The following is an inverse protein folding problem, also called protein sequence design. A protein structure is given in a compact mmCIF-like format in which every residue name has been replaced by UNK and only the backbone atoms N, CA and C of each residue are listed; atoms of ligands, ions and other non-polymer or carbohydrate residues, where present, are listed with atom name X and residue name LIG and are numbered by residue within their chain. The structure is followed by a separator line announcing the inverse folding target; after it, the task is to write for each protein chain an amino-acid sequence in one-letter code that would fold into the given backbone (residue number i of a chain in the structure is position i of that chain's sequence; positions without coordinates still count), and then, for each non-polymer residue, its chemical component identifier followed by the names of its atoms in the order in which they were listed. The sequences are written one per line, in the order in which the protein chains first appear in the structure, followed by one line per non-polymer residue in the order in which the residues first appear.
data_IF_478309168212
#
_entry.id   IF_478309168212
#
_cell.length_a   1.000
_cell.length_b   1.000
_cell.length_c   1.000
_cell.angle_alpha   90.00
_cell.angle_beta   90.00
_cell.angle_gamma   90.00
#
_symmetry.space_group_name_H-M   'P 1'
#
loop_
_entity.id
_entity.type
_entity.pdbx_description
1 polymer ?
#
# COMPACT_ATOMS: atom_id res chain seq x y z
N UNK A 1 15.50 65.98 -64.79
CA UNK A 1 16.24 65.50 -64.32
C UNK A 1 15.25 64.19 -63.24
N UNK A 2 14.37 63.19 -64.33
CA UNK A 2 14.06 62.57 -63.80
C UNK A 2 14.56 60.82 -64.21
N UNK A 3 15.02 60.08 -63.43
CA UNK A 3 14.92 58.77 -63.88
C UNK A 3 15.57 57.47 -62.44
N UNK A 4 15.29 56.49 -62.39
CA UNK A 4 15.35 55.27 -61.79
C UNK A 4 15.23 55.64 -60.11
N UNK A 5 13.72 54.79 -59.68
CA UNK A 5 13.35 53.67 -58.89
C UNK A 5 12.38 53.09 -59.16
N UNK A 6 12.71 52.19 -59.82
CA UNK A 6 11.90 51.01 -60.06
C UNK A 6 12.64 49.94 -59.91
N UNK A 7 13.11 48.76 -58.94
CA UNK A 7 13.71 47.73 -59.07
C UNK A 7 13.37 47.04 -57.49
N UNK A 8 12.66 45.85 -57.42
CA UNK A 8 12.65 44.71 -56.75
C UNK A 8 12.15 45.09 -55.48
N UNK A 9 10.95 44.27 -55.22
CA UNK A 9 9.97 43.79 -54.08
C UNK A 9 10.10 42.40 -54.45
N UNK A 10 10.75 41.59 -54.62
CA UNK A 10 10.65 40.04 -54.61
C UNK A 10 10.43 39.61 -53.37
N UNK A 11 9.25 39.48 -53.15
CA UNK A 11 9.36 38.68 -51.88
C UNK A 11 9.16 36.97 -52.19
N UNK A 12 9.92 36.20 -51.47
CA UNK A 12 10.43 34.78 -51.09
C UNK A 12 9.57 34.36 -51.02
N UNK A 13 8.91 33.27 -51.96
CA UNK A 13 7.96 32.47 -52.12
C UNK A 13 7.96 31.57 -50.86
N UNK A 14 6.94 31.52 -49.91
CA UNK A 14 7.10 30.95 -48.36
C UNK A 14 6.76 29.56 -49.13
N UNK A 15 7.73 28.70 -48.29
CA UNK A 15 7.57 27.36 -49.34
C UNK A 15 6.87 26.37 -48.47
N UNK A 16 5.92 25.67 -49.34
CA UNK A 16 4.91 24.34 -48.68
C UNK A 16 5.24 23.70 -48.43
N UNK A 17 6.81 23.53 -48.07
CA UNK A 17 7.50 22.44 -46.41
C UNK A 17 7.25 22.45 -45.21
N UNK A 18 6.76 23.55 -44.56
CA UNK A 18 6.52 23.67 -43.55
C UNK A 18 5.76 23.32 -42.92
N UNK A 19 4.52 23.22 -43.80
CA UNK A 19 3.40 22.40 -43.76
C UNK A 19 2.89 20.97 -43.44
N UNK A 20 4.23 20.21 -44.13
CA UNK A 20 4.26 18.68 -43.79
C UNK A 20 5.13 18.67 -43.04
N UNK A 21 6.10 19.22 -42.69
CA UNK A 21 7.14 18.78 -41.82
C UNK A 21 6.05 18.71 -40.23
N UNK A 22 5.30 19.86 -39.83
CA UNK A 22 4.66 20.23 -38.67
C UNK A 22 3.48 18.91 -38.65
N UNK A 23 2.58 17.92 -39.58
CA UNK A 23 1.54 17.44 -39.65
C UNK A 23 2.91 15.95 -39.94
N UNK A 24 4.15 15.89 -40.09
CA UNK A 24 4.67 14.94 -39.28
C UNK A 24 5.30 14.50 -38.04
N UNK A 25 5.81 15.65 -37.78
CA UNK A 25 6.44 15.75 -36.27
C UNK A 25 4.96 15.83 -35.44
N UNK A 26 3.62 15.85 -35.59
CA UNK A 26 2.27 15.90 -34.36
C UNK A 26 1.96 14.27 -34.60
N UNK A 27 2.11 13.31 -36.41
CA UNK A 27 1.98 12.29 -36.08
C UNK A 27 2.95 11.24 -34.95
N UNK A 28 4.20 12.11 -35.01
CA UNK A 28 5.68 10.86 -34.11
C UNK A 28 5.54 11.22 -33.33
N UNK A 29 4.80 12.58 -32.47
CA UNK A 29 4.44 12.51 -31.16
C UNK A 29 2.96 11.44 -30.80
N UNK A 30 2.09 11.98 -31.59
CA UNK A 30 1.04 11.02 -31.19
C UNK A 30 1.67 9.43 -30.99
N UNK A 31 2.05 8.95 -32.06
CA UNK A 31 2.26 7.96 -32.23
C UNK A 31 3.27 7.14 -30.89
N UNK A 32 4.39 7.89 -30.57
CA UNK A 32 5.06 8.15 -29.55
C UNK A 32 4.09 7.93 -27.70
N UNK A 33 3.25 8.42 -28.04
CA UNK A 33 1.66 8.12 -26.77
C UNK A 33 1.14 7.36 -26.78
N UNK A 34 1.02 6.47 -27.56
CA UNK A 34 0.15 5.48 -27.43
C UNK A 34 0.50 4.38 -26.89
N UNK A 35 2.36 3.56 -27.04
CA UNK A 35 2.41 2.64 -25.81
C UNK A 35 1.94 2.47 -24.24
N UNK A 36 2.22 3.96 -23.95
CA UNK A 36 2.00 4.57 -22.46
C UNK A 36 0.56 4.41 -22.20
N UNK A 37 -0.20 4.61 -23.22
CA UNK A 37 -1.86 4.53 -22.28
C UNK A 37 -2.58 3.57 -22.41
N UNK A 38 -1.88 2.41 -22.65
CA UNK A 38 -2.51 0.90 -23.00
C UNK A 38 -1.23 0.26 -21.12
N UNK A 39 -0.49 0.83 -21.28
CA UNK A 39 0.50 -0.07 -20.21
C UNK A 39 -0.37 0.78 -18.88
N UNK A 40 -0.76 2.02 -18.74
CA UNK A 40 -1.17 3.03 -17.43
C UNK A 40 -2.54 2.43 -17.77
N UNK A 41 -3.32 2.00 -18.53
CA UNK A 41 -5.09 1.29 -18.54
C UNK A 41 -5.17 -0.03 -17.52
N UNK A 42 -3.79 -1.03 -18.46
CA UNK A 42 -3.44 -2.20 -17.57
C UNK A 42 -2.95 -2.56 -16.12
N UNK A 43 -2.40 -1.19 -15.92
CA UNK A 43 -1.82 -1.18 -14.59
C UNK A 43 -3.48 -0.83 -13.24
N UNK A 44 -3.80 0.11 -13.94
CA UNK A 44 -4.67 0.66 -13.22
C UNK A 44 -6.53 -0.44 -12.91
N UNK A 45 -6.65 -1.42 -14.31
CA UNK A 45 -6.96 -2.62 -14.19
C UNK A 45 -6.94 -3.39 -13.56
N UNK A 46 -5.63 -3.50 -12.93
CA UNK A 46 -5.16 -4.85 -12.18
C UNK A 46 -5.60 -4.01 -10.85
N UNK A 47 -4.51 -3.20 -10.52
CA UNK A 47 -5.23 -2.38 -9.11
C UNK A 47 -6.62 -2.42 -8.95
N UNK A 48 -7.67 -1.72 -9.97
CA UNK A 48 -8.59 -1.64 -9.67
C UNK A 48 -9.10 -3.79 -8.97
N UNK A 49 -9.39 -4.46 -9.78
CA UNK A 49 -9.41 -5.85 -9.41
C UNK A 49 -8.97 -6.12 -8.58
N UNK A 50 -7.66 -5.99 -8.02
CA UNK A 50 -7.30 -6.52 -6.33
C UNK A 50 -7.63 -6.13 -5.87
N UNK A 51 -8.02 -4.72 -5.57
CA UNK A 51 -8.97 -3.85 -4.76
C UNK A 51 -10.32 -4.74 -4.42
N UNK A 52 -11.09 -5.02 -5.59
CA UNK A 52 -12.32 -5.04 -5.39
C UNK A 52 -12.19 -6.32 -5.03
N UNK A 53 -11.94 -7.90 -5.30
CA UNK A 53 -11.43 -9.11 -4.64
C UNK A 53 -11.16 -8.89 -3.51
N UNK A 54 -9.90 -8.16 -2.94
CA UNK A 54 -9.93 -7.93 -1.63
C UNK A 54 -10.58 -7.77 -0.84
N UNK A 55 -11.47 -6.56 -1.62
CA UNK A 55 -12.83 -6.06 -0.36
C UNK A 55 -13.95 -7.21 -0.22
N UNK A 56 -14.14 -7.58 -0.97
CA UNK A 56 -15.49 -8.46 -1.02
C UNK A 56 -14.72 -9.70 -0.10
N UNK A 57 -13.59 -10.47 -0.17
CA UNK A 57 -12.85 -10.78 0.59
C UNK A 57 -13.16 -10.88 2.07
N UNK A 58 -12.64 -9.61 2.12
CA UNK A 58 -12.20 -9.08 3.44
C UNK A 58 -13.89 -8.87 4.37
N UNK A 59 -14.85 -8.60 3.02
CA UNK A 59 -16.05 -8.81 3.50
C UNK A 59 -16.65 -9.60 4.28
N UNK A 60 -16.50 -10.92 3.45
CA UNK A 60 -16.61 -12.68 3.80
C UNK A 60 -15.93 -13.05 5.10
N UNK A 61 -15.12 -12.35 5.18
CA UNK A 61 -13.87 -12.63 5.78
C UNK A 61 -14.51 -11.95 8.08
N UNK A 62 -15.55 -10.85 7.63
CA UNK A 62 -15.65 -10.37 8.55
C UNK A 62 -17.24 -11.41 9.17
N UNK A 63 -17.42 -11.50 8.20
CA UNK A 63 -18.85 -12.10 8.18
C UNK A 63 -18.73 -12.99 9.26
N UNK A 64 -17.31 -13.98 8.88
CA UNK A 64 -17.03 -15.75 8.88
C UNK A 64 -16.68 -15.95 10.48
N UNK A 65 -15.66 -14.36 10.29
CA UNK A 65 -15.53 -13.99 12.21
C UNK A 65 -16.64 -13.50 12.84
N UNK A 66 -17.36 -12.88 12.85
CA UNK A 66 -18.56 -12.78 13.39
C UNK A 66 -18.96 -14.10 13.70
N UNK A 67 -19.50 -14.19 12.85
CA UNK A 67 -20.48 -16.28 13.25
C UNK A 67 -19.61 -17.03 14.42
N UNK A 68 -18.09 -17.16 14.16
CA UNK A 68 -17.44 -17.70 14.79
C UNK A 68 -16.90 -17.14 16.45
N UNK A 69 -16.65 -15.90 16.66
CA UNK A 69 -16.44 -15.16 18.13
C UNK A 69 -17.81 -14.68 18.52
N UNK A 70 -18.92 -14.53 17.39
CA UNK A 70 -20.16 -13.77 18.14
C UNK A 70 -20.10 -12.59 17.68
N UNK A 71 -20.84 -11.48 18.10
CA UNK A 71 -21.20 -10.25 17.56
C UNK A 71 -20.90 -9.31 18.59
N UNK A 72 -21.53 -10.12 19.87
CA UNK A 72 -21.65 -9.24 21.22
C UNK A 72 -20.80 -10.61 22.41
N UNK A 73 -19.75 -9.71 23.19
CA UNK A 73 -19.05 -10.41 24.28
C UNK A 73 -17.81 -9.93 25.12
N UNK A 74 -17.27 -10.20 25.96
CA UNK A 74 -16.40 -9.83 26.24
C UNK A 74 -15.03 -10.63 25.46
N UNK A 75 -15.29 -11.74 24.83
CA UNK A 75 -13.99 -12.24 23.95
C UNK A 75 -14.04 -11.60 22.54
N UNK A 76 -15.30 -11.49 22.15
CA UNK A 76 -15.36 -10.61 20.94
C UNK A 76 -14.93 -9.13 21.01
N UNK A 77 -14.58 -8.13 22.19
CA UNK A 77 -14.45 -7.04 22.41
C UNK A 77 -12.92 -7.16 23.01
N UNK A 78 -12.51 -7.92 23.30
CA UNK A 78 -10.78 -7.84 23.88
C UNK A 78 -10.11 -8.66 22.42
N UNK A 79 -10.85 -9.45 21.36
CA UNK A 79 -9.90 -9.86 20.63
C UNK A 79 -9.81 -8.31 19.35
N UNK A 80 -11.18 -7.78 19.22
CA UNK A 80 -11.21 -6.26 18.51
C UNK A 80 -10.22 -5.54 18.85
N UNK A 81 -10.18 -5.24 20.16
CA UNK A 81 -8.95 -4.20 20.63
C UNK A 81 -7.65 -4.64 20.59
N UNK A 82 -7.49 -6.28 20.64
CA UNK A 82 -6.20 -6.50 20.44
C UNK A 82 -5.58 -6.49 18.96
N UNK A 83 -6.67 -7.09 18.09
CA UNK A 83 -6.30 -6.83 16.53
C UNK A 83 -6.39 -5.49 15.73
N UNK A 84 -7.21 -3.86 16.43
CA UNK A 84 -7.10 -3.13 16.07
C UNK A 84 -6.03 -2.32 16.10
N UNK A 85 -5.03 -2.39 17.56
CA UNK A 85 -3.48 -2.26 18.17
C UNK A 85 -2.35 -1.98 16.51
N UNK A 86 -1.82 -3.68 16.12
CA UNK A 86 -1.25 -3.49 15.09
C UNK A 86 -1.71 -2.36 13.98
N UNK A 87 -2.90 -2.25 13.55
CA UNK A 87 -3.51 -1.16 12.50
C UNK A 87 -2.92 0.02 12.81
N UNK A 88 -3.40 0.26 13.94
CA UNK A 88 -3.02 2.16 14.65
C UNK A 88 -1.96 2.02 14.63
N UNK A 89 -0.65 1.31 14.78
CA UNK A 89 0.04 1.12 15.03
C UNK A 89 1.02 1.30 13.90
N UNK A 90 0.77 0.71 12.85
CA UNK A 90 1.02 0.98 11.43
C UNK A 90 0.29 1.94 10.99
N UNK A 91 -0.88 2.55 11.24
CA UNK A 91 -1.21 3.74 10.57
C UNK A 91 -0.46 4.88 11.04
N UNK A 92 0.25 4.79 12.12
CA UNK A 92 1.09 6.23 12.38
C UNK A 92 2.27 5.96 11.79
N UNK A 93 3.19 4.88 11.54
CA UNK A 93 4.78 4.42 11.21
C UNK A 93 4.39 4.60 9.34
N UNK A 94 3.69 4.11 8.83
CA UNK A 94 2.91 3.71 7.30
C UNK A 94 2.72 5.28 6.89
N UNK A 95 2.09 6.40 7.67
CA UNK A 95 1.07 7.08 7.11
C UNK A 95 1.82 8.43 6.57
N UNK A 96 2.34 7.86 5.01
CA UNK A 96 3.05 8.85 3.77
C UNK A 96 3.69 8.88 4.16
N UNK A 97 4.72 9.20 5.56
CA UNK A 97 6.40 9.32 5.30
C UNK A 97 7.34 8.29 4.53
N UNK A 98 7.02 7.10 4.69
CA UNK A 98 7.53 6.07 4.11
C UNK A 98 7.52 6.02 2.23
N UNK A 99 6.44 6.54 1.70
CA UNK A 99 6.17 6.75 0.43
C UNK A 99 6.88 8.16 0.04
N UNK A 100 6.73 9.49 0.83
CA UNK A 100 7.46 10.87 0.59
C UNK A 100 8.78 10.89 0.67
N UNK A 101 9.88 9.47 1.37
CA UNK A 101 10.84 9.84 1.66
C UNK A 101 11.51 8.78 0.47
N UNK A 102 11.18 7.53 0.25
CA UNK A 102 11.68 5.91 0.08
C UNK A 102 11.52 6.80 -1.78
N UNK A 103 10.69 6.67 -1.92
CA UNK A 103 10.07 6.52 -3.71
C UNK A 103 11.00 7.55 -4.53
N UNK A 104 10.98 8.73 -3.80
CA UNK A 104 12.33 9.65 -4.58
C UNK A 104 13.98 9.26 -4.46
N UNK A 105 14.19 8.69 -3.21
CA UNK A 105 15.30 7.98 -3.47
C UNK A 105 15.41 6.94 -4.13
N UNK A 106 14.81 5.89 -4.30
CA UNK A 106 14.64 4.83 -4.86
C UNK A 106 14.94 4.98 -6.13
N UNK A 107 14.05 5.66 -6.89
CA UNK A 107 13.90 6.10 -8.19
C UNK A 107 15.08 6.66 -8.15
N UNK A 108 15.57 8.13 -7.38
CA UNK A 108 17.42 8.29 -7.68
C UNK A 108 18.30 7.46 -7.99
N UNK A 109 18.48 6.49 -6.96
CA UNK A 109 19.07 5.30 -6.93
C UNK A 109 19.20 4.64 -8.26
N UNK A 110 18.41 4.40 -9.28
CA UNK A 110 18.26 3.75 -9.68
C UNK A 110 18.83 4.07 -11.47
N UNK A 111 19.34 5.29 -11.23
CA UNK A 111 20.11 6.00 -12.16
C UNK A 111 21.62 5.75 -11.99
N UNK A 112 22.07 5.00 -10.87
CA UNK A 112 23.45 3.90 -10.65
C UNK A 112 23.44 3.07 -11.51
N UNK A 113 24.75 2.42 -11.71
CA UNK A 113 25.34 1.82 -12.52
C UNK A 113 24.58 -0.15 -12.19
N UNK A 114 24.63 -0.08 -11.13
CA UNK A 114 23.44 -0.97 -10.35
C UNK A 114 22.12 -1.02 -10.46
N UNK A 115 21.66 -0.32 -11.23
CA UNK A 115 20.10 -0.16 -11.22
C UNK A 115 19.64 0.08 -10.25
N UNK A 116 20.13 0.64 -8.38
CA UNK A 116 20.09 0.98 -7.60
C UNK A 116 19.69 -0.34 -6.71
N UNK A 117 20.04 -1.48 -6.89
CA UNK A 117 20.21 -2.73 -6.15
C UNK A 117 20.65 -2.91 -4.78
N UNK A 118 22.18 -1.87 -4.90
CA UNK A 118 22.66 -2.01 -3.96
C UNK A 118 21.78 -0.98 -2.35
N UNK A 119 21.38 0.14 -2.83
CA UNK A 119 20.79 0.70 -2.45
C UNK A 119 19.58 0.18 -1.33
N UNK A 120 18.62 -0.29 -2.72
CA UNK A 120 17.41 -0.82 -2.17
C UNK A 120 17.96 -2.04 -0.73
N UNK A 121 18.50 -2.86 -1.27
CA UNK A 121 19.22 -3.68 -0.08
C UNK A 121 19.62 -3.03 0.92
N UNK A 122 20.18 -2.33 1.21
CA UNK A 122 20.89 -1.80 2.22
C UNK A 122 19.24 -0.91 3.22
N UNK A 123 18.34 0.15 2.59
CA UNK A 123 17.44 0.70 2.80
C UNK A 123 16.28 -0.87 3.32
N UNK A 124 15.81 -2.09 2.79
CA UNK A 124 15.35 -3.00 3.12
C UNK A 124 15.77 -3.46 4.39
N UNK A 125 17.36 -3.78 4.47
CA UNK A 125 18.02 -4.44 5.30
C UNK A 125 18.02 -3.52 6.95
N UNK A 126 18.36 -1.97 7.09
CA UNK A 126 18.00 -1.50 8.08
C UNK A 126 16.12 -1.54 8.39
N UNK A 127 15.38 -1.06 7.10
CA UNK A 127 14.31 -0.73 7.63
C UNK A 127 13.81 -2.16 8.50
N UNK A 128 14.21 -3.45 8.18
CA UNK A 128 13.68 -4.99 8.62
C UNK A 128 14.42 -5.10 9.93
N UNK A 129 15.56 -4.36 10.57
CA UNK A 129 16.04 -4.72 11.67
C UNK A 129 15.40 -3.66 12.91
N UNK A 130 15.07 -2.22 11.79
CA UNK A 130 14.32 -1.19 12.61
C UNK A 130 12.96 -1.74 13.39
N UNK A 131 12.10 -2.25 12.12
CA UNK A 131 10.85 -2.23 11.97
C UNK A 131 10.65 -3.99 12.82
N UNK A 132 11.43 -4.72 13.27
CA UNK A 132 11.51 -6.09 13.64
C UNK A 132 11.85 -5.64 15.26
N UNK A 133 13.23 -4.54 15.54
CA UNK A 133 13.17 -3.99 16.95
C UNK A 133 11.78 -3.42 17.34
N UNK A 134 11.31 -2.59 16.36
CA UNK A 134 9.86 -1.66 16.73
C UNK A 134 8.85 -3.00 17.16
N UNK A 135 8.80 -3.81 16.36
CA UNK A 135 7.76 -4.63 16.95
C UNK A 135 7.73 -5.72 18.10
N UNK A 136 9.55 -5.71 18.57
CA UNK A 136 9.84 -6.67 19.52
C UNK A 136 9.18 -5.26 21.05
N UNK A 137 9.68 -3.90 20.92
CA UNK A 137 9.38 -3.35 21.26
C UNK A 137 7.57 -3.19 22.04
N UNK A 138 6.98 -3.08 20.57
CA UNK A 138 5.94 -2.77 21.30
C UNK A 138 4.79 -4.06 21.80
N UNK A 139 5.21 -5.04 21.09
CA UNK A 139 5.32 -6.86 21.99
C UNK A 139 5.69 -6.74 23.37
N UNK A 140 6.53 -6.49 23.74
CA UNK A 140 6.78 -6.26 25.46
C UNK A 140 6.33 -4.93 25.98
N UNK A 141 5.69 -4.38 25.24
CA UNK A 141 4.74 -3.05 26.43
C UNK A 141 3.17 -3.62 25.60
N UNK A 142 2.74 -4.50 25.34
CA UNK A 142 1.45 -4.93 25.38
C UNK A 142 0.73 -4.68 26.05
N UNK A 143 0.80 -4.86 27.46
CA UNK A 143 -0.20 -4.66 28.87
C UNK A 143 -0.19 -3.35 28.86
N UNK A 144 0.52 -2.54 28.71
CA UNK A 144 0.88 -0.53 28.36
C UNK A 144 0.23 -0.43 27.11
N UNK A 145 -0.30 -1.04 26.85
CA UNK A 145 -0.90 -0.24 25.00
C UNK A 145 -2.25 -0.89 25.34
N UNK A 146 -2.60 -1.86 25.51
CA UNK A 146 -3.71 -2.49 25.81
C UNK A 146 -4.42 -1.54 27.00
N UNK A 147 -3.52 -1.25 27.78
CA UNK A 147 -4.32 -0.23 29.00
C UNK A 147 -4.46 0.96 28.44
N UNK A 148 -3.89 1.82 28.19
CA UNK A 148 -3.99 3.06 27.20
C UNK A 148 -4.91 3.06 26.37
N UNK A 149 -4.97 1.69 25.57
CA UNK A 149 -6.29 1.51 24.41
C UNK A 149 -7.72 1.64 25.42
N UNK A 150 -7.76 1.17 25.62
CA UNK A 150 -8.77 0.56 26.84
C UNK A 150 -9.21 1.61 27.79
N UNK A 151 -8.87 2.35 28.31
CA UNK A 151 -8.93 3.92 28.64
C UNK A 151 -9.60 4.89 27.71
N UNK A 152 -9.24 4.92 26.43
CA UNK A 152 -9.30 5.60 25.77
C UNK A 152 -11.21 5.79 25.04
N UNK A 153 -11.57 4.35 25.36
CA UNK A 153 -12.95 4.35 25.07
C UNK A 153 -12.82 4.05 23.76
N UNK A 154 -11.93 3.81 22.63
CA UNK A 154 -12.22 3.11 21.64
C UNK A 154 -12.79 2.41 20.91
N UNK A 155 -13.95 2.04 21.32
CA UNK A 155 -14.99 0.83 20.84
C UNK A 155 -16.29 1.18 21.67
N UNK A 156 -16.49 2.40 22.19
CA UNK A 156 -18.30 2.55 23.04
C UNK A 156 -18.04 1.24 24.57
N UNK A 157 -16.65 1.08 24.36
CA UNK A 157 -17.12 -0.36 25.66
C UNK A 157 -17.17 0.19 27.04
N UNK A 158 -18.70 -0.06 27.41
CA UNK A 158 -18.38 -0.42 29.27
C UNK A 158 -17.25 -0.68 29.39
N UNK A 159 -17.14 -0.68 30.72
CA UNK A 159 -15.75 -0.56 31.41
C UNK A 159 -14.96 -2.26 31.43
N UNK A 160 -14.30 -2.50 30.91
CA UNK A 160 -13.29 -3.97 30.77
C UNK A 160 -13.05 -4.42 31.83
N UNK A 161 -13.30 -5.45 32.40
CA UNK A 161 -13.59 -6.10 33.98
C UNK A 161 -11.71 -6.38 33.71
N UNK A 162 -11.20 -6.90 34.60
CA UNK A 162 -9.64 -7.59 35.04
C UNK A 162 -9.90 -8.70 34.46
N UNK A 163 -10.51 -9.73 34.05
CA UNK A 163 -10.56 -10.49 32.89
C UNK A 163 -10.65 -10.26 31.46
N UNK A 164 -11.39 -9.35 31.18
CA UNK A 164 -11.05 -8.92 29.81
C UNK A 164 -10.06 -8.26 29.54
N UNK A 165 -9.32 -7.67 30.25
CA UNK A 165 -8.06 -6.81 30.14
C UNK A 165 -6.98 -7.97 30.28
N UNK A 166 -6.85 -8.86 30.78
CA UNK A 166 -6.35 -10.48 30.83
C UNK A 166 -6.02 -10.75 29.30
N UNK A 167 -7.31 -11.55 28.67
CA UNK A 167 -8.00 -11.81 27.99
C UNK A 167 -6.99 -11.15 26.68
N UNK A 168 -7.32 -9.23 26.58
CA UNK A 168 -7.24 -8.50 25.51
C UNK A 168 -5.47 -8.53 25.26
N UNK A 169 -4.86 -8.49 26.70
CA UNK A 169 -3.35 -8.76 26.62
C UNK A 169 -2.97 -9.93 26.10
N UNK A 170 -3.20 -10.98 26.56
CA UNK A 170 -2.94 -12.40 26.13
C UNK A 170 -2.68 -12.39 24.38
N UNK A 171 -3.82 -11.88 24.01
CA UNK A 171 -4.46 -11.71 22.36
C UNK A 171 -3.19 -10.27 21.80
N UNK A 172 -3.02 -9.50 22.43
CA UNK A 172 -2.28 -8.48 21.75
C UNK A 172 -0.49 -9.24 21.84
N UNK A 173 -0.14 -9.97 22.71
CA UNK A 173 0.98 -10.46 22.33
C UNK A 173 0.94 -11.11 20.93
N UNK A 174 -0.20 -11.97 20.29
CA UNK A 174 -0.31 -12.38 19.29
C UNK A 174 -0.34 -11.45 18.44
N UNK A 175 -1.38 -10.39 18.49
CA UNK A 175 -1.54 -9.70 17.05
C UNK A 175 -0.62 -8.47 16.87
N UNK A 176 0.36 -8.03 18.29
CA UNK A 176 1.13 -6.86 18.30
C UNK A 176 2.62 -7.45 17.00
N UNK A 177 3.46 -8.56 16.80
CA UNK A 177 4.31 -8.79 16.04
C UNK A 177 3.73 -9.02 14.94
N UNK A 178 2.31 -8.55 14.61
CA UNK A 178 1.80 -8.36 13.07
C UNK A 178 2.52 -6.73 12.03
N UNK A 179 3.14 -5.72 13.12
CA UNK A 179 2.98 -5.04 12.73
C UNK A 179 4.57 -5.00 12.14
N UNK A 180 5.36 -5.93 12.09
CA UNK A 180 6.34 -5.92 11.80
C UNK A 180 6.45 -6.52 10.52
N UNK A 181 5.16 -7.52 9.75
CA UNK A 181 4.58 -7.77 8.57
C UNK A 181 3.91 -6.97 7.91
N UNK A 182 3.16 -5.95 8.41
CA UNK A 182 2.50 -4.38 8.30
C UNK A 182 3.76 -3.96 7.28
N UNK A 183 4.64 -3.17 8.40
CA UNK A 183 5.60 -2.44 8.14
C UNK A 183 6.79 -3.49 6.45
N UNK A 184 6.51 -4.65 7.11
CA UNK A 184 7.56 -5.12 5.61
C UNK A 184 6.79 -4.89 4.33
N UNK A 185 5.44 -5.24 4.29
CA UNK A 185 4.56 -4.81 3.32
C UNK A 185 4.66 -4.12 2.85
N UNK A 186 4.93 -2.63 3.59
CA UNK A 186 4.55 -1.25 2.98
C UNK A 186 5.54 -0.70 2.42
N UNK A 187 7.12 -1.22 3.19
CA UNK A 187 8.35 -1.07 2.67
C UNK A 187 8.27 -1.71 0.84
N UNK A 188 7.96 -3.19 1.04
CA UNK A 188 8.34 -3.88 -0.33
C UNK A 188 7.40 -2.94 -1.51
N UNK A 189 5.99 -2.73 -0.62
CA UNK A 189 5.24 -1.73 -1.70
C UNK A 189 5.87 -0.95 -2.52
N UNK A 190 6.83 0.12 -1.57
CA UNK A 190 7.26 1.50 -2.06
C UNK A 190 8.26 1.14 -3.09
N UNK A 191 9.18 -0.36 -3.02
CA UNK A 191 10.46 -0.61 -3.26
C UNK A 191 9.61 -0.87 -5.00
N UNK A 192 8.29 -1.59 -4.97
CA UNK A 192 7.64 -2.19 -6.30
C UNK A 192 7.06 -1.27 -7.04
N UNK A 193 6.95 0.03 -6.01
CA UNK A 193 5.71 1.41 -6.97
C UNK A 193 6.75 2.15 -7.45
N UNK A 194 8.33 2.20 -7.11
CA UNK A 194 9.39 2.42 -7.33
C UNK A 194 9.72 2.61 -9.12
N UNK A 195 9.64 1.03 -8.98
CA UNK A 195 9.77 0.28 -9.93
C UNK A 195 8.72 -0.23 -11.09
N UNK A 196 7.87 0.52 -10.13
CA UNK A 196 6.25 0.19 -11.74
C UNK A 196 5.99 -1.21 -11.76
N UNK A 197 5.87 -2.01 -10.70
CA UNK A 197 5.76 -3.57 -10.79
C UNK A 197 4.48 -3.16 -9.75
N UNK A 198 3.45 -3.74 -9.98
CA UNK A 198 2.00 -3.28 -9.13
C UNK A 198 1.13 -4.41 -8.89
N UNK A 199 1.52 -5.60 -9.78
CA UNK A 199 1.22 -6.76 -9.77
C UNK A 199 1.06 -7.59 -8.18
N UNK A 200 2.08 -8.02 -7.46
CA UNK A 200 2.24 -8.99 -6.01
C UNK A 200 2.25 -7.92 -4.87
N UNK A 201 2.21 -6.49 -5.08
CA UNK A 201 1.46 -5.90 -4.22
C UNK A 201 0.19 -5.73 -4.32
N UNK A 202 -0.73 -5.49 -5.47
CA UNK A 202 -2.34 -5.58 -5.46
C UNK A 202 -2.69 -6.97 -4.83
N UNK A 203 -2.19 -7.97 -5.16
CA UNK A 203 -2.82 -9.12 -4.83
C UNK A 203 -2.62 -9.77 -3.91
N UNK A 204 -1.20 -9.33 -2.57
CA UNK A 204 -0.91 -9.55 -1.23
C UNK A 204 -2.03 -9.53 -0.41
N UNK A 205 -2.84 -8.48 -0.12
CA UNK A 205 -4.00 -8.39 0.71
C UNK A 205 -5.05 -10.01 0.23
N UNK A 206 -5.19 -10.42 -1.45
CA UNK A 206 -6.19 -10.69 -1.71
C UNK A 206 -5.87 -11.94 -0.85
N UNK A 207 -4.46 -12.70 -0.93
CA UNK A 207 -3.77 -13.58 -0.57
C UNK A 207 -3.97 -13.87 1.04
N UNK A 208 -4.06 -12.21 2.07
CA UNK A 208 -4.63 -12.39 2.70
C UNK A 208 -5.22 -12.70 3.48
N UNK A 209 -6.35 -12.40 2.69
CA UNK A 209 -8.15 -12.64 3.18
C UNK A 209 -8.19 -13.91 2.75
N UNK A 210 -7.58 -14.79 2.01
CA UNK A 210 -7.92 -16.29 1.59
C UNK A 210 -7.77 -17.00 2.66
N UNK A 211 -6.02 -16.96 3.53
CA UNK A 211 -5.42 -17.67 4.68
C UNK A 211 -6.54 -17.18 5.89
N UNK A 212 -6.79 -16.06 5.78
CA UNK A 212 -7.34 -15.75 6.99
C UNK A 212 -9.01 -16.58 6.85
N UNK A 213 -9.76 -16.48 6.05
CA UNK A 213 -11.03 -17.15 5.38
C UNK A 213 -10.72 -18.70 5.64
N UNK A 214 -9.46 -19.29 5.27
CA UNK A 214 -9.19 -20.81 5.44
C UNK A 214 -8.85 -21.10 7.00
N UNK A 215 -8.55 -20.14 7.87
CA UNK A 215 -7.86 -20.02 9.22
C UNK A 215 -9.53 -20.51 9.77
N UNK A 216 -10.47 -19.37 9.50
CA UNK A 216 -11.88 -19.28 10.27
C UNK A 216 -12.58 -20.49 10.14
N UNK A 217 -12.60 -21.08 8.95
CA UNK A 217 -13.61 -22.42 8.53
C UNK A 217 -12.37 -23.76 9.16
N UNK A 218 -11.52 -23.33 9.26
CA UNK A 218 -10.64 -24.50 9.99
C UNK A 218 -10.94 -24.88 11.23
N UNK A 219 -10.72 -23.69 11.77
CA UNK A 219 -11.24 -23.66 13.15
C UNK A 219 -12.45 -23.46 13.53
N UNK A 220 -13.43 -22.95 12.53
CA UNK A 220 -15.06 -23.71 13.02
C UNK A 220 -14.98 -25.18 12.60
N UNK A 221 -14.76 -25.52 12.28
CA UNK A 221 -14.78 -27.05 11.83
C UNK A 221 -14.25 -27.95 12.90
N UNK A 222 -12.88 -27.74 13.48
CA UNK A 222 -11.97 -28.32 14.82
C UNK A 222 -13.08 -28.27 15.98
N UNK A 223 -13.38 -26.53 16.36
CA UNK A 223 -13.75 -26.21 17.40
C UNK A 223 -15.18 -25.86 17.78
N UNK A 224 -16.08 -25.79 16.52
CA UNK A 224 -16.99 -24.76 16.63
C UNK A 224 -18.37 -26.70 16.65
N UNK A 225 -18.24 -27.62 16.95
CA UNK A 225 -18.40 -28.50 17.05
C UNK A 225 -19.13 -28.52 18.82
N UNK A 226 -19.25 -28.03 19.63
CA UNK A 226 -19.46 -28.89 21.18
C UNK A 226 -20.43 -27.36 21.58
#
# INVERSE_FOLDING_TARGET
MRSRLSSALSLPSVSTGQSNDNATSGRLMAESQEPNRDHVGRAGVLLASGTIVSRILGFVGAILLARTLGTVGSGADAFALANQLPNNIYALVAGGILTAILVPHIVKAGANDDGGAGYVNKIVTIGIVIFLAFAILATLLAPLLVALYAQQGGAGVRGFSEADMALATALAYWCLPQVLFYALYSLFGEVLNARKIYGPFTWAPVLNNIVFISGLLVFGQLFGST
#
